data_IF_417532543728
#
_entry.id   IF_417532543728
#
_cell.length_a   1.000
_cell.length_b   1.000
_cell.length_c   1.000
_cell.angle_alpha   90.00
_cell.angle_beta   90.00
_cell.angle_gamma   90.00
#
_symmetry.space_group_name_H-M   'P 1'
#
loop_
_entity.id
_entity.type
_entity.pdbx_description
1 polymer ?
#
# COMPACT_ATOMS: atom_id res chain seq x y z
N UNK A 1 29.61 -14.54 12.85
CA UNK A 1 30.41 -13.98 13.43
C UNK A 1 29.60 -12.37 14.12
N UNK A 2 29.67 -12.62 15.36
CA UNK A 2 29.38 -11.36 15.85
C UNK A 2 30.47 -10.37 16.22
N UNK A 3 30.00 -9.21 16.21
CA UNK A 3 30.99 -7.97 16.37
C UNK A 3 30.07 -6.91 17.14
N UNK A 4 30.53 -7.13 18.49
CA UNK A 4 29.61 -6.00 19.48
C UNK A 4 29.61 -4.69 19.15
N UNK A 5 28.72 -3.85 18.97
CA UNK A 5 29.00 -2.47 18.79
C UNK A 5 29.45 -1.33 19.35
N UNK A 6 30.09 -2.05 20.74
CA UNK A 6 31.13 -1.62 21.41
C UNK A 6 32.26 -2.25 21.15
N UNK A 7 32.84 -3.22 20.09
CA UNK A 7 33.68 -3.81 20.24
C UNK A 7 34.86 -3.57 18.97
N UNK A 8 35.86 -4.04 18.64
CA UNK A 8 36.83 -3.73 17.77
C UNK A 8 36.62 -4.31 17.03
N UNK A 9 36.35 -3.14 15.77
CA UNK A 9 36.35 -3.44 14.40
C UNK A 9 37.42 -4.32 13.48
N UNK A 10 37.09 -5.12 12.94
CA UNK A 10 38.04 -6.20 12.17
C UNK A 10 38.80 -5.62 11.06
N UNK A 11 40.13 -5.40 10.82
CA UNK A 11 40.86 -4.49 9.76
C UNK A 11 40.56 -4.56 8.57
N UNK A 12 39.75 -5.77 7.78
CA UNK A 12 39.72 -5.46 6.42
C UNK A 12 38.02 -5.12 6.24
N UNK A 13 37.46 -4.42 7.01
CA UNK A 13 36.64 -3.78 7.09
C UNK A 13 36.61 -2.42 7.24
N UNK A 14 37.54 -1.48 7.76
CA UNK A 14 37.97 -0.35 7.67
C UNK A 14 38.28 0.28 5.94
N UNK A 15 37.54 0.85 5.18
CA UNK A 15 37.80 1.99 3.90
C UNK A 15 38.20 2.99 4.99
N UNK A 16 39.67 3.43 4.72
CA UNK A 16 40.18 5.17 4.82
C UNK A 16 40.40 5.11 6.50
N UNK A 17 40.47 4.04 7.26
CA UNK A 17 41.51 4.08 8.31
C UNK A 17 41.00 4.27 9.99
N UNK A 18 40.65 3.83 10.16
CA UNK A 18 39.82 3.91 11.93
C UNK A 18 41.13 3.49 12.65
N UNK A 19 41.69 4.84 13.53
CA UNK A 19 42.77 4.91 14.15
C UNK A 19 42.75 4.14 15.38
N UNK A 20 41.81 4.04 15.79
CA UNK A 20 40.89 3.22 17.47
C UNK A 20 40.48 1.83 17.38
N UNK A 21 40.25 1.38 15.88
CA UNK A 21 39.54 0.44 15.85
C UNK A 21 37.97 0.58 16.47
N UNK A 22 37.26 1.23 16.62
CA UNK A 22 35.55 1.56 17.24
C UNK A 22 35.18 2.56 16.12
N UNK A 23 34.00 2.32 15.49
CA UNK A 23 32.75 2.96 15.11
C UNK A 23 32.72 4.48 15.74
N UNK A 24 33.10 5.34 15.24
CA UNK A 24 32.92 6.86 15.33
C UNK A 24 31.16 7.65 14.91
N UNK A 25 31.14 8.10 15.71
CA UNK A 25 29.36 8.76 16.12
C UNK A 25 29.40 9.73 15.61
N UNK A 26 28.10 10.39 14.97
CA UNK A 26 27.30 9.43 15.06
C UNK A 26 26.80 8.66 13.86
N UNK A 27 26.12 7.42 14.15
CA UNK A 27 25.61 6.51 13.49
C UNK A 27 24.06 6.37 13.54
N UNK A 28 23.70 5.97 11.93
CA UNK A 28 22.14 6.68 11.97
C UNK A 28 21.63 4.81 11.53
N UNK A 29 21.09 4.42 11.80
CA UNK A 29 20.34 3.38 11.07
C UNK A 29 19.29 3.34 10.08
N UNK A 30 19.99 3.36 9.14
CA UNK A 30 18.90 3.72 7.38
C UNK A 30 18.43 2.78 6.86
N UNK A 31 18.72 1.61 7.18
CA UNK A 31 17.51 0.52 6.60
C UNK A 31 18.07 -0.41 7.59
N UNK A 32 16.84 -1.81 7.21
CA UNK A 32 17.08 -3.02 7.74
C UNK A 32 17.55 -3.91 5.88
N UNK A 33 17.77 -4.55 5.65
CA UNK A 33 17.32 -4.95 4.22
C UNK A 33 18.28 -6.54 4.60
N UNK A 34 16.88 -7.74 4.64
CA UNK A 34 16.96 -8.53 4.65
C UNK A 34 17.31 -9.38 3.37
N UNK A 35 18.09 -9.64 2.69
CA UNK A 35 18.81 -10.29 1.76
C UNK A 35 18.98 -12.08 1.32
N UNK A 36 17.86 -12.10 0.54
CA UNK A 36 17.79 -13.71 -0.29
C UNK A 36 18.53 -14.12 -1.20
N UNK A 37 19.37 -13.54 -1.10
CA UNK A 37 20.83 -14.54 -2.19
C UNK A 37 21.45 -15.17 -0.92
N UNK A 38 22.25 -16.43 -1.34
CA UNK A 38 22.52 -17.29 -0.65
C UNK A 38 24.03 -16.68 -0.10
N UNK A 39 24.85 -15.99 1.14
CA UNK A 39 25.98 -16.06 1.06
C UNK A 39 26.35 -17.71 1.81
N UNK A 40 27.82 -18.12 1.23
CA UNK A 40 28.29 -18.95 2.02
C UNK A 40 28.78 -19.57 3.19
N UNK A 41 28.05 -17.91 3.74
CA UNK A 41 28.19 -18.28 5.14
C UNK A 41 27.04 -18.05 6.29
N UNK A 42 26.00 -19.18 6.06
CA UNK A 42 25.22 -18.95 7.27
C UNK A 42 25.41 -19.21 8.79
N UNK A 43 24.67 -17.81 9.50
CA UNK A 43 24.14 -17.89 10.48
C UNK A 43 23.32 -17.98 11.22
N UNK A 44 22.85 -17.92 12.27
CA UNK A 44 21.41 -17.52 12.88
C UNK A 44 21.76 -16.51 13.66
N UNK A 45 21.20 -15.59 14.08
CA UNK A 45 20.89 -14.39 15.48
C UNK A 45 19.67 -13.80 15.31
N UNK A 46 19.68 -13.50 16.68
CA UNK A 46 18.45 -12.50 16.87
C UNK A 46 18.61 -11.14 16.72
N UNK A 47 17.91 -10.02 16.22
CA UNK A 47 17.90 -8.73 16.45
C UNK A 47 17.13 -7.87 17.31
N UNK A 48 16.76 -7.22 17.92
CA UNK A 48 15.74 -6.51 18.74
C UNK A 48 15.84 -4.96 18.00
N UNK A 49 14.31 -4.80 17.43
CA UNK A 49 14.18 -3.57 16.73
C UNK A 49 13.46 -2.82 18.32
N UNK A 50 13.67 -1.96 18.49
CA UNK A 50 13.54 -0.82 19.59
C UNK A 50 13.54 0.30 19.31
N UNK A 51 12.78 1.45 19.69
CA UNK A 51 12.52 2.89 19.81
C UNK A 51 11.73 3.25 18.90
N UNK A 52 10.47 1.79 18.68
CA UNK A 52 9.62 2.32 17.02
C UNK A 52 8.35 3.48 17.71
N UNK A 53 8.65 4.47 17.15
CA UNK A 53 7.38 5.76 17.26
C UNK A 53 6.33 5.59 16.36
N UNK A 54 4.92 5.55 16.93
CA UNK A 54 3.48 5.28 16.40
C UNK A 54 3.21 6.82 17.00
N UNK A 55 2.71 7.47 15.51
CA UNK A 55 2.05 8.62 15.89
C UNK A 55 0.48 8.95 16.06
N UNK A 56 0.05 7.89 15.94
CA UNK A 56 -1.37 8.08 16.34
C UNK A 56 -2.29 6.94 16.84
N UNK A 57 -1.88 5.90 16.63
CA UNK A 57 -2.79 4.73 17.13
C UNK A 57 -1.69 3.11 17.22
N UNK A 58 -2.36 2.11 17.43
CA UNK A 58 -1.69 0.79 17.10
C UNK A 58 -1.28 0.93 15.63
N UNK A 59 0.05 0.10 15.31
CA UNK A 59 0.36 0.06 14.41
C UNK A 59 1.67 -1.30 14.10
N UNK A 60 1.53 -1.61 12.73
CA UNK A 60 1.83 -2.98 12.57
C UNK A 60 2.86 -2.91 11.10
N UNK A 61 3.53 -3.99 10.87
CA UNK A 61 4.00 -4.54 9.90
C UNK A 61 4.37 -5.99 9.81
N UNK A 62 3.55 -6.61 8.63
CA UNK A 62 3.53 -8.22 8.46
C UNK A 62 5.29 -8.72 7.49
N UNK A 63 5.70 -9.19 7.61
CA UNK A 63 7.21 -10.17 7.43
C UNK A 63 6.37 -11.55 6.73
N UNK A 64 6.43 -12.23 5.95
CA UNK A 64 6.52 -13.52 5.26
C UNK A 64 7.71 -13.73 4.30
N UNK A 65 8.05 -15.28 4.92
CA UNK A 65 9.46 -15.66 4.45
C UNK A 65 9.29 -17.28 4.74
N UNK A 66 9.04 -18.24 3.42
CA UNK A 66 9.34 -19.52 3.29
C UNK A 66 7.89 -19.91 4.01
N UNK A 67 6.53 -19.53 3.77
CA UNK A 67 5.48 -19.62 4.34
C UNK A 67 4.83 -19.52 5.60
N UNK A 68 6.39 -18.65 6.56
CA UNK A 68 6.40 -18.41 7.92
C UNK A 68 5.54 -16.58 7.48
N UNK A 69 4.39 -16.57 8.54
CA UNK A 69 3.98 -15.01 8.74
C UNK A 69 4.53 -14.86 9.83
N UNK A 70 5.06 -13.47 10.34
CA UNK A 70 5.20 -12.45 11.17
C UNK A 70 5.02 -11.14 11.45
N UNK A 71 4.14 -10.96 12.32
CA UNK A 71 3.72 -9.81 12.55
C UNK A 71 4.24 -9.01 13.35
N UNK A 72 4.83 -7.59 13.27
CA UNK A 72 5.62 -6.70 14.24
C UNK A 72 4.53 -5.66 14.97
N UNK A 73 3.82 -5.25 16.23
CA UNK A 73 3.16 -4.42 16.48
C UNK A 73 3.70 -4.14 17.67
N UNK A 74 3.03 -2.57 17.28
CA UNK A 74 3.18 -1.79 18.60
C UNK A 74 1.92 -0.45 18.93
N UNK A 75 2.41 0.39 19.58
CA UNK A 75 1.31 1.31 19.88
C UNK A 75 1.53 2.49 20.37
N UNK A 76 0.68 3.68 21.03
CA UNK A 76 1.45 4.98 21.21
C UNK A 76 1.18 4.69 23.16
N UNK A 77 0.01 3.72 23.24
CA UNK A 77 -0.42 3.37 24.75
C UNK A 77 -0.69 2.10 25.01
N UNK A 78 -0.15 1.68 26.42
CA UNK A 78 -0.34 0.17 26.57
C UNK A 78 -1.66 0.04 26.56
N UNK A 79 -1.77 -1.74 26.17
CA UNK A 79 -3.57 -2.02 26.38
C UNK A 79 -4.11 -1.70 25.29
N UNK A 80 -3.44 -1.30 23.86
CA UNK A 80 -4.86 -0.58 23.31
C UNK A 80 -5.16 -2.12 22.21
N UNK A 81 -6.29 -2.08 21.78
CA UNK A 81 -7.02 -3.08 21.29
C UNK A 81 -6.35 -3.40 19.84
N UNK A 82 -6.05 -4.54 19.44
CA UNK A 82 -5.78 -4.72 17.81
C UNK A 82 -6.70 -5.98 17.41
N UNK A 83 -7.26 -6.31 16.00
CA UNK A 83 -8.39 -7.20 15.94
C UNK A 83 -7.20 -7.63 14.71
N UNK A 84 -5.92 -8.59 14.59
CA UNK A 84 -4.99 -9.21 13.86
C UNK A 84 -5.55 -10.06 13.10
N UNK A 85 -5.64 -9.56 11.83
CA UNK A 85 -6.64 -10.96 10.70
C UNK A 85 -5.66 -12.06 10.66
N UNK A 86 -6.03 -13.45 10.53
CA UNK A 86 -5.13 -14.50 10.52
C UNK A 86 -6.38 -16.08 9.48
N UNK A 87 -5.46 -16.53 9.00
CA UNK A 87 -5.95 -17.83 8.96
C UNK A 87 -5.59 -19.14 9.76
N UNK A 88 -4.30 -18.44 10.88
CA UNK A 88 -4.23 -19.65 11.72
C UNK A 88 -4.80 -19.47 12.88
N UNK A 89 -5.06 -21.07 13.14
CA UNK A 89 -6.04 -21.64 14.04
C UNK A 89 -5.48 -20.49 15.73
N UNK A 90 -4.00 -20.78 15.50
CA UNK A 90 -3.14 -20.10 16.58
C UNK A 90 -1.91 -19.17 16.09
N UNK A 91 -1.19 -18.51 16.66
CA UNK A 91 -0.42 -18.17 16.91
C UNK A 91 0.65 -18.07 17.85
N UNK A 92 2.05 -17.38 18.00
CA UNK A 92 2.63 -17.49 19.31
C UNK A 92 2.87 -16.25 18.96
N UNK A 93 2.37 -15.28 20.47
CA UNK A 93 3.18 -14.20 20.29
C UNK A 93 4.16 -14.26 21.02
N UNK A 94 5.14 -13.13 21.07
CA UNK A 94 6.05 -13.07 21.40
C UNK A 94 6.91 -11.70 22.37
N UNK A 95 6.91 -11.22 23.51
CA UNK A 95 7.40 -9.67 23.56
C UNK A 95 8.45 -9.27 23.59
N UNK A 96 8.87 -8.13 23.71
CA UNK A 96 10.40 -8.06 23.49
C UNK A 96 11.29 -8.38 24.46
N UNK A 97 10.63 -8.50 25.85
CA UNK A 97 11.35 -9.72 26.64
C UNK A 97 11.94 -10.92 26.72
N UNK A 98 11.42 -11.85 25.21
CA UNK A 98 11.30 -12.72 24.47
C UNK A 98 10.37 -13.73 25.73
N UNK A 99 9.76 -13.28 26.26
CA UNK A 99 8.47 -14.10 26.76
C UNK A 99 7.27 -14.08 25.29
N UNK A 100 7.00 -15.75 25.40
CA UNK A 100 6.07 -16.29 24.08
C UNK A 100 4.80 -16.75 24.99
N UNK A 101 3.98 -16.57 24.38
CA UNK A 101 2.96 -17.09 24.53
C UNK A 101 1.50 -17.53 23.52
N UNK A 102 0.73 -18.48 23.15
CA UNK A 102 0.25 -18.81 22.24
C UNK A 102 -1.04 -17.99 22.05
N UNK A 103 -1.36 -17.46 21.08
CA UNK A 103 -2.44 -16.71 21.22
C UNK A 103 -3.54 -17.62 19.39
N UNK A 104 -4.59 -17.69 20.12
CA UNK A 104 -5.77 -18.57 19.28
C UNK A 104 -6.90 -17.35 18.89
N UNK A 105 -6.95 -17.69 17.32
CA UNK A 105 -7.79 -16.63 16.80
C UNK A 105 -9.37 -17.28 17.07
N UNK A 106 -9.77 -16.00 17.02
CA UNK A 106 -11.02 -16.20 16.88
C UNK A 106 -11.91 -15.25 15.81
N UNK A 107 -12.94 -15.76 15.09
CA UNK A 107 -13.50 -15.25 14.17
C UNK A 107 -12.72 -14.66 12.83
N UNK A 108 -11.15 -15.48 12.60
CA UNK A 108 -10.65 -15.55 11.62
C UNK A 108 -9.49 -14.20 12.02
N UNK A 109 -9.47 -13.74 13.41
CA UNK A 109 -8.39 -12.65 13.75
C UNK A 109 -7.78 -13.15 15.29
N UNK A 110 -6.99 -12.23 15.77
CA UNK A 110 -5.65 -12.65 16.92
C UNK A 110 -6.22 -11.18 17.68
N UNK A 111 -7.04 -11.65 18.51
CA UNK A 111 -7.65 -10.42 19.53
C UNK A 111 -6.59 -10.50 20.79
N UNK A 112 -5.64 -9.09 20.40
CA UNK A 112 -4.18 -8.47 21.17
C UNK A 112 -4.83 -7.26 21.55
N UNK A 113 -4.21 -7.50 23.03
CA UNK A 113 -3.83 -5.53 23.35
C UNK A 113 -2.49 -5.07 23.17
N UNK A 114 -1.87 -3.81 22.59
CA UNK A 114 -0.46 -3.98 22.35
C UNK A 114 -0.32 -2.48 22.87
N UNK A 115 1.25 -2.54 22.96
CA UNK A 115 1.73 -0.98 24.06
C UNK A 115 2.70 -0.89 23.36
N UNK A 116 3.41 0.33 23.41
CA UNK A 116 4.77 1.16 23.47
C UNK A 116 5.73 0.12 22.94
N UNK A 117 6.12 -0.67 23.82
CA UNK A 117 6.86 -2.18 23.46
C UNK A 117 6.45 -2.84 22.36
N UNK A 118 7.14 -2.98 20.83
CA UNK A 118 6.69 -4.05 19.95
C UNK A 118 6.78 -5.41 20.17
N UNK A 119 5.42 -6.33 20.02
CA UNK A 119 5.37 -7.43 20.61
C UNK A 119 5.32 -8.20 19.11
N UNK A 120 5.76 -9.06 18.60
CA UNK A 120 5.78 -10.20 17.52
C UNK A 120 4.93 -11.12 17.83
N UNK A 121 3.92 -11.38 16.36
CA UNK A 121 3.62 -12.96 16.32
C UNK A 121 3.13 -13.17 15.14
N UNK A 122 3.99 -14.76 15.58
CA UNK A 122 3.80 -16.19 14.36
C UNK A 122 2.69 -16.67 14.54
N UNK A 123 2.41 -16.69 13.26
CA UNK A 123 0.97 -17.44 12.71
C UNK A 123 1.26 -18.76 12.78
N UNK A 124 0.58 -19.61 12.47
CA UNK A 124 0.70 -21.50 12.98
C UNK A 124 0.55 -21.62 11.54
N UNK A 125 1.35 -22.08 10.63
CA UNK A 125 0.86 -23.21 9.48
C UNK A 125 -0.58 -23.36 8.95
N UNK A 126 -0.75 -22.46 7.79
CA UNK A 126 -2.03 -22.66 6.65
C UNK A 126 -1.35 -22.67 5.03
N UNK A 127 -1.70 -23.94 4.68
CA UNK A 127 -1.64 -24.47 3.67
C UNK A 127 -2.85 -24.01 2.58
N UNK A 128 -3.23 -22.96 2.12
CA UNK A 128 -4.79 -23.02 1.28
C UNK A 128 -4.84 -23.50 -0.51
N UNK A 129 -5.62 -24.29 -0.20
CA UNK A 129 -6.60 -25.47 -1.57
C UNK A 129 -7.63 -24.05 -1.99
N UNK A 130 -7.15 -23.63 -3.23
CA UNK A 130 -8.32 -22.69 -3.45
C UNK A 130 -9.07 -23.16 -4.88
N UNK A 131 -10.59 -22.80 -4.82
CA UNK A 131 -11.61 -23.05 -5.98
C UNK A 131 -11.05 -21.72 -7.18
N UNK A 132 -11.58 -22.49 -8.43
CA UNK A 132 -11.32 -21.11 -9.65
C UNK A 132 -12.72 -20.49 -9.07
N UNK A 133 -12.71 -19.17 -9.51
CA UNK A 133 -14.16 -18.20 -9.66
C UNK A 133 -14.94 -18.35 -10.86
N UNK A 134 -15.83 -18.05 -10.91
CA UNK A 134 -16.99 -18.06 -11.87
C UNK A 134 -17.26 -16.66 -12.73
N UNK A 135 -17.35 -16.92 -13.71
CA UNK A 135 -17.38 -15.34 -14.66
C UNK A 135 -18.74 -14.32 -14.32
N UNK A 136 -18.40 -13.15 -14.45
CA UNK A 136 -19.45 -12.28 -14.13
C UNK A 136 -20.92 -12.27 -15.18
N UNK A 137 -22.12 -11.85 -14.52
CA UNK A 137 -23.25 -12.02 -15.45
C UNK A 137 -23.44 -10.45 -16.13
N UNK A 138 -24.30 -10.37 -17.23
CA UNK A 138 -24.63 -9.23 -17.50
C UNK A 138 -25.36 -8.46 -16.70
N UNK A 139 -25.29 -7.08 -17.60
CA UNK A 139 -26.08 -5.85 -16.55
C UNK A 139 -27.46 -5.74 -16.34
N UNK A 140 -28.29 -5.71 -15.82
CA UNK A 140 -29.74 -5.65 -15.95
C UNK A 140 -30.21 -3.95 -15.61
N UNK A 141 -30.77 -2.98 -16.55
CA UNK A 141 -31.45 -1.91 -16.51
C UNK A 141 -32.26 -1.51 -14.84
N UNK A 142 -31.34 -0.37 -14.49
CA UNK A 142 -32.41 0.60 -13.29
C UNK A 142 -33.43 1.59 -13.71
N UNK A 143 -34.17 1.61 -13.22
CA UNK A 143 -35.77 2.88 -13.44
C UNK A 143 -35.66 4.13 -13.38
N UNK A 144 -35.20 5.31 -14.24
CA UNK A 144 -35.05 6.56 -13.86
C UNK A 144 -36.89 7.25 -12.50
N UNK A 145 -36.53 7.47 -11.72
CA UNK A 145 -36.91 8.57 -10.74
C UNK A 145 -36.55 10.03 -10.70
N UNK A 146 -37.82 10.67 -11.72
CA UNK A 146 -37.18 12.20 -11.58
C UNK A 146 -38.11 12.85 -10.37
N UNK A 147 -37.50 13.96 -9.52
CA UNK A 147 -37.49 14.62 -8.81
C UNK A 147 -36.96 16.23 -9.22
N UNK A 148 -37.54 17.26 -9.22
CA UNK A 148 -37.42 18.37 -9.08
C UNK A 148 -37.11 19.02 -7.80
N UNK A 149 -35.98 19.89 -7.69
CA UNK A 149 -35.99 21.68 -7.49
C UNK A 149 -35.78 22.22 -5.66
N UNK A 150 -34.04 22.94 -6.19
CA UNK A 150 -34.01 24.41 -4.92
C UNK A 150 -33.24 24.05 -3.73
N UNK A 151 -32.34 24.41 -3.93
CA UNK A 151 -31.22 25.71 -3.27
C UNK A 151 -30.82 25.68 -1.62
N UNK A 152 -29.40 25.58 -1.73
CA UNK A 152 -28.85 26.09 -0.37
C UNK A 152 -28.20 24.67 0.70
N UNK A 153 -27.13 24.31 0.71
CA UNK A 153 -26.16 23.24 1.11
C UNK A 153 -26.81 22.18 2.34
N UNK A 154 -25.94 21.46 3.12
CA UNK A 154 -24.58 21.60 2.88
C UNK A 154 -23.92 19.78 2.79
N UNK A 155 -22.82 19.57 3.15
CA UNK A 155 -22.25 18.12 3.55
C UNK A 155 -23.13 17.07 3.55
N UNK A 156 -22.84 16.12 3.36
CA UNK A 156 -23.60 14.39 3.55
C UNK A 156 -23.64 14.54 5.10
N UNK A 157 -25.01 13.81 5.53
CA UNK A 157 -25.11 13.46 6.88
C UNK A 157 -23.61 12.32 7.03
N UNK A 158 -23.12 12.95 8.34
CA UNK A 158 -21.81 12.27 8.69
C UNK A 158 -21.82 10.67 8.95
N UNK A 159 -21.13 10.16 8.73
CA UNK A 159 -21.67 8.59 8.68
C UNK A 159 -21.45 8.40 10.09
N UNK A 160 -22.30 6.80 10.20
CA UNK A 160 -22.15 6.56 11.49
C UNK A 160 -20.66 5.98 12.08
N UNK A 161 -19.67 5.59 11.01
CA UNK A 161 -18.30 5.17 11.34
C UNK A 161 -17.55 6.41 10.36
N UNK A 162 -16.57 7.31 10.96
CA UNK A 162 -15.95 8.26 10.43
C UNK A 162 -14.40 7.97 10.99
N UNK A 163 -13.24 8.57 9.89
CA UNK A 163 -11.79 8.68 10.41
C UNK A 163 -11.41 9.95 10.16
N UNK A 164 -11.45 10.99 10.81
CA UNK A 164 -10.81 11.88 10.37
C UNK A 164 -9.20 12.30 10.31
N UNK A 165 -8.78 13.02 9.59
CA UNK A 165 -7.48 12.93 9.36
C UNK A 165 -6.70 14.61 9.28
N UNK A 166 -6.00 14.38 10.49
CA UNK A 166 -5.62 15.96 10.62
C UNK A 166 -4.80 16.75 9.87
N UNK A 167 -4.03 16.13 9.13
CA UNK A 167 -2.97 16.57 7.79
C UNK A 167 -3.98 16.98 6.93
N UNK A 168 -5.22 17.05 6.81
CA UNK A 168 -5.53 17.82 5.71
C UNK A 168 -7.32 18.24 6.47
N UNK A 169 -8.28 18.11 7.19
CA UNK A 169 -9.03 18.67 8.23
C UNK A 169 -10.28 17.65 7.45
N UNK A 170 -10.17 16.36 6.48
CA UNK A 170 -11.13 15.79 6.22
C UNK A 170 -11.63 14.68 6.71
N UNK A 171 -12.74 13.90 6.64
CA UNK A 171 -13.04 12.68 6.96
C UNK A 171 -13.67 11.60 6.18
N UNK A 172 -13.28 10.32 6.21
CA UNK A 172 -14.02 9.16 5.57
C UNK A 172 -14.16 8.35 6.30
N UNK A 173 -15.48 8.31 5.82
CA UNK A 173 -16.90 7.72 6.27
C UNK A 173 -17.05 6.26 5.97
N UNK A 174 -17.92 5.67 6.32
CA UNK A 174 -19.02 4.24 6.44
C UNK A 174 -17.85 2.97 5.42
N UNK A 175 -18.69 2.84 4.14
CA UNK A 175 -18.07 1.93 3.16
C UNK A 175 -17.13 2.77 2.53
N UNK A 176 -16.26 4.00 2.72
CA UNK A 176 -15.54 4.62 1.74
C UNK A 176 -14.08 4.14 3.00
N UNK A 177 -14.38 4.68 4.08
CA UNK A 177 -13.57 4.09 5.25
C UNK A 177 -13.43 2.77 5.04
N UNK A 178 -14.16 1.79 4.84
CA UNK A 178 -14.03 0.09 5.01
C UNK A 178 -12.99 -0.16 4.06
N UNK A 179 -13.95 0.77 2.66
CA UNK A 179 -12.95 -0.13 1.65
C UNK A 179 -11.25 0.70 1.54
N UNK A 180 -10.59 1.98 1.80
CA UNK A 180 -9.75 2.63 2.09
C UNK A 180 -8.76 1.86 3.49
N UNK A 181 -9.35 1.31 4.20
CA UNK A 181 -8.41 0.31 4.94
C UNK A 181 -8.22 -1.09 4.49
N UNK A 182 -9.70 -1.58 4.00
CA UNK A 182 -9.05 -3.20 3.47
C UNK A 182 -7.94 -3.14 2.49
N UNK A 183 -7.78 -1.96 1.65
CA UNK A 183 -7.00 -1.85 0.24
C UNK A 183 -5.58 -0.73 0.93
N UNK A 184 -4.65 -0.79 2.20
CA UNK A 184 -3.90 -0.51 2.26
C UNK A 184 -4.04 0.93 3.14
N UNK A 185 -4.69 1.50 2.45
CA UNK A 185 -5.30 2.89 3.02
C UNK A 185 -4.30 3.69 2.45
N UNK A 186 -3.59 4.38 3.68
CA UNK A 186 -2.55 5.22 2.80
C UNK A 186 -1.34 5.40 2.09
N UNK A 187 -0.77 3.85 2.02
CA UNK A 187 0.35 3.48 0.94
C UNK A 187 -0.17 3.78 -0.64
N UNK A 188 -1.64 3.33 -0.49
CA UNK A 188 -1.98 3.48 -2.00
C UNK A 188 -2.84 4.56 -2.16
N UNK A 189 -3.99 4.93 -1.16
CA UNK A 189 -4.33 6.00 -1.63
C UNK A 189 -3.93 7.32 -1.20
N UNK A 190 -3.29 7.47 -0.20
CA UNK A 190 -3.00 8.63 0.29
C UNK A 190 -4.20 9.20 1.19
N UNK A 191 -3.61 10.69 1.78
CA UNK A 191 -5.11 10.98 2.43
C UNK A 191 -5.93 11.95 1.94
N UNK A 192 -7.38 11.45 2.32
CA UNK A 192 -8.47 12.34 1.64
C UNK A 192 -8.22 13.76 1.49
N UNK A 193 -8.19 14.49 0.38
CA UNK A 193 -8.14 15.69 -0.36
C UNK A 193 -9.47 16.37 -0.47
N UNK A 194 -10.28 16.46 -0.33
CA UNK A 194 -11.82 16.22 -0.11
C UNK A 194 -12.83 16.04 0.75
N UNK A 195 -13.94 16.53 1.00
CA UNK A 195 -14.99 15.91 1.92
C UNK A 195 -15.89 14.79 0.15
N UNK A 196 -16.37 13.79 1.47
CA UNK A 196 -17.23 13.01 0.45
C UNK A 196 -18.30 13.48 -0.08
N UNK A 197 -19.00 13.78 -1.23
CA UNK A 197 -19.82 14.39 -2.11
C UNK A 197 -20.19 13.99 -3.33
N UNK A 198 -21.21 14.31 -3.74
CA UNK A 198 -22.03 14.10 -5.31
C UNK A 198 -21.18 14.78 -6.60
N UNK A 199 -20.40 13.69 -7.38
CA UNK A 199 -20.52 14.03 -8.80
C UNK A 199 -20.49 13.24 -9.77
N UNK A 200 -20.81 14.02 -10.80
CA UNK A 200 -20.99 13.58 -12.23
C UNK A 200 -19.88 12.66 -12.67
N UNK A 201 -19.64 11.44 -12.94
CA UNK A 201 -19.03 10.77 -13.61
C UNK A 201 -19.38 9.89 -15.47
N UNK A 202 -19.37 10.35 -16.17
CA UNK A 202 -19.96 9.46 -17.31
C UNK A 202 -21.15 9.55 -17.17
N UNK A 203 -21.83 10.95 -17.09
CA UNK A 203 -23.15 11.32 -16.78
C UNK A 203 -24.20 11.23 -15.90
N UNK A 204 -23.47 10.19 -15.07
CA UNK A 204 -24.19 9.42 -13.45
C UNK A 204 -23.71 10.36 -12.44
N UNK A 205 -24.49 10.16 -11.39
CA UNK A 205 -24.45 10.42 -10.39
C UNK A 205 -23.74 9.33 -9.41
N UNK A 206 -22.96 9.97 -8.69
CA UNK A 206 -22.09 8.61 -7.78
C UNK A 206 -21.42 9.56 -6.56
N UNK A 207 -21.48 9.26 -4.95
CA UNK A 207 -20.80 9.56 -4.18
C UNK A 207 -19.46 9.27 -4.33
N UNK A 208 -18.50 9.90 -4.24
CA UNK A 208 -17.02 10.30 -4.84
C UNK A 208 -16.68 11.09 -3.68
N UNK A 209 -15.30 10.31 -3.29
CA UNK A 209 -13.98 11.41 -2.61
C UNK A 209 -12.76 11.19 -3.24
N UNK A 210 -11.64 12.20 -2.98
CA UNK A 210 -11.05 12.62 -3.36
C UNK A 210 -9.84 12.25 -2.71
N UNK A 211 -8.75 11.33 -3.00
CA UNK A 211 -7.48 11.01 -2.19
C UNK A 211 -6.09 11.58 -2.75
N UNK A 212 -4.73 11.96 -2.17
CA UNK A 212 -3.65 12.54 -3.21
C UNK A 212 -3.62 11.63 -4.17
N UNK A 213 -3.78 10.50 -4.17
CA UNK A 213 -3.09 9.24 -5.56
C UNK A 213 -4.33 8.77 -6.23
N UNK A 214 -5.51 8.75 -5.55
CA UNK A 214 -6.98 8.63 -6.54
C UNK A 214 -8.17 8.76 -5.49
N UNK A 215 -9.37 8.46 -6.91
CA UNK A 215 -10.68 9.18 -6.61
C UNK A 215 -11.24 8.10 -6.38
N UNK A 216 -12.13 7.64 -5.38
CA UNK A 216 -12.90 6.11 -4.90
C UNK A 216 -14.20 6.55 -5.27
N UNK A 217 -14.88 5.99 -5.87
CA UNK A 217 -16.43 6.28 -6.76
C UNK A 217 -17.73 4.85 -6.00
N UNK A 218 -18.54 5.40 -5.45
CA UNK A 218 -19.43 4.27 -4.57
C UNK A 218 -20.74 4.16 -5.37
N UNK A 219 -20.48 3.05 -5.94
CA UNK A 219 -21.49 2.37 -6.86
C UNK A 219 -22.23 1.23 -6.29
N UNK A 220 -23.20 1.60 -5.25
CA UNK A 220 -24.14 1.11 -4.58
C UNK A 220 -24.66 -0.21 -5.35
N UNK A 221 -25.29 -0.40 -6.58
CA UNK A 221 -25.67 -0.93 -6.98
C UNK A 221 -24.76 -2.48 -7.75
N UNK A 222 -23.28 -2.44 -7.54
CA UNK A 222 -22.33 -3.42 -7.72
C UNK A 222 -22.74 -4.20 -6.39
N UNK A 223 -22.22 -5.62 -6.13
CA UNK A 223 -22.12 -6.39 -5.23
C UNK A 223 -20.70 -6.06 -4.26
N UNK A 224 -20.81 -6.16 -3.65
CA UNK A 224 -18.90 -5.58 -2.97
C UNK A 224 -18.26 -6.96 -3.28
N UNK A 225 -16.89 -6.83 -3.41
CA UNK A 225 -15.96 -5.63 -3.19
C UNK A 225 -16.32 -3.94 -4.33
N UNK A 226 -17.31 -4.36 -5.45
CA UNK A 226 -16.92 -3.93 -6.75
C UNK A 226 -17.94 -2.53 -6.63
N UNK A 227 -18.46 -2.57 -5.52
CA UNK A 227 -18.98 -1.06 -4.83
C UNK A 227 -18.44 0.31 -4.61
N UNK A 228 -17.06 -0.65 -4.29
CA UNK A 228 -16.42 1.04 -4.62
C UNK A 228 -15.61 0.53 -5.77
N UNK A 229 -15.28 1.80 -6.74
CA UNK A 229 -14.49 1.48 -8.08
C UNK A 229 -13.50 3.03 -7.50
N UNK A 230 -12.23 2.43 -8.52
CA UNK A 230 -11.49 3.83 -8.23
C UNK A 230 -11.49 4.62 -9.59
N UNK A 231 -11.64 5.67 -9.95
CA UNK A 231 -11.77 6.41 -11.04
C UNK A 231 -9.90 6.55 -12.06
N UNK A 232 -10.38 6.30 -13.44
CA UNK A 232 -9.31 6.79 -14.44
C UNK A 232 -7.79 7.24 -14.13
N UNK A 233 -7.96 8.09 -13.14
CA UNK A 233 -6.81 9.18 -13.55
C UNK A 233 -6.15 9.13 -14.38
N UNK A 234 -5.34 8.07 -14.21
CA UNK A 234 -4.03 8.34 -15.20
C UNK A 234 -4.56 8.36 -16.63
N UNK A 235 -5.67 7.86 -16.91
CA UNK A 235 -6.34 8.35 -18.30
C UNK A 235 -6.48 9.74 -18.36
N UNK A 236 -7.39 10.30 -17.75
CA UNK A 236 -8.09 11.57 -17.24
C UNK A 236 -6.55 12.52 -17.12
N UNK A 237 -5.83 12.10 -17.01
CA UNK A 237 -4.93 13.36 -16.25
C UNK A 237 -3.93 13.07 -17.83
N UNK A 238 -3.53 12.16 -18.43
CA UNK A 238 -2.77 12.11 -19.71
C UNK A 238 -3.29 12.76 -20.90
N UNK A 239 -4.88 12.71 -21.10
CA UNK A 239 -5.46 13.43 -21.95
C UNK A 239 -4.98 14.70 -22.49
N UNK A 240 -4.73 15.52 -20.72
CA UNK A 240 -4.49 16.60 -20.63
C UNK A 240 -3.07 17.33 -20.49
N UNK A 241 -2.18 16.31 -20.91
CA UNK A 241 -1.04 16.24 -20.94
C UNK A 241 -0.21 16.78 -22.25
N UNK A 242 0.85 17.37 -22.20
CA UNK A 242 1.44 17.92 -23.83
C UNK A 242 3.09 16.65 -23.85
N UNK A 243 2.80 15.46 -24.66
CA UNK A 243 3.64 14.69 -24.16
C UNK A 243 4.78 14.43 -24.95
N UNK A 244 6.03 14.73 -24.59
CA UNK A 244 7.22 14.99 -25.47
C UNK A 244 7.72 13.25 -25.63
N UNK A 245 7.75 12.44 -26.57
CA UNK A 245 7.65 11.23 -27.11
C UNK A 245 8.57 10.70 -26.94
N UNK A 246 9.83 11.00 -25.99
CA UNK A 246 11.31 10.22 -25.34
C UNK A 246 10.74 9.16 -24.43
N UNK A 247 11.26 8.22 -25.48
CA UNK A 247 10.80 6.70 -25.28
C UNK A 247 11.96 6.48 -23.84
N UNK A 248 11.84 5.08 -22.93
CA UNK A 248 12.91 5.43 -22.15
C UNK A 248 12.70 3.78 -22.08
N UNK A 249 13.88 3.32 -21.45
CA UNK A 249 14.05 1.96 -20.94
C UNK A 249 14.01 1.50 -19.81
N UNK A 250 13.24 0.58 -18.80
CA UNK A 250 13.25 0.73 -17.47
C UNK A 250 13.78 -0.71 -17.40
N UNK A 251 15.25 -0.55 -16.20
CA UNK A 251 15.89 -1.52 -16.00
C UNK A 251 15.02 -3.02 -15.12
N UNK A 252 15.50 -3.99 -14.81
CA UNK A 252 15.06 -4.89 -14.47
C UNK A 252 14.59 -6.41 -15.33
N UNK A 253 14.23 -7.19 -14.42
CA UNK A 253 13.77 -8.51 -15.21
C UNK A 253 12.23 -9.17 -15.51
N UNK A 254 12.20 -9.26 -16.89
CA UNK A 254 10.53 -9.53 -17.45
C UNK A 254 9.63 -8.86 -17.56
N UNK A 255 9.23 -9.30 -18.87
CA UNK A 255 8.00 -8.38 -19.21
C UNK A 255 6.33 -8.85 -18.89
N UNK A 256 5.23 -8.16 -19.06
CA UNK A 256 4.17 -8.79 -18.82
C UNK A 256 3.54 -8.20 -20.06
N UNK A 257 3.00 -8.65 -20.95
CA UNK A 257 2.12 -8.63 -21.67
C UNK A 257 0.29 -8.51 -21.59
N UNK A 258 -0.49 -7.43 -21.79
CA UNK A 258 -1.79 -7.26 -21.01
C UNK A 258 -2.18 -7.58 -22.25
N UNK A 259 -3.39 -8.38 -22.10
CA UNK A 259 -4.71 -8.12 -23.22
C UNK A 259 -5.66 -6.75 -22.84
N UNK A 260 -5.35 -6.22 -24.18
CA UNK A 260 -6.42 -5.16 -23.99
C UNK A 260 -5.47 -3.46 -23.74
N UNK A 261 -4.43 -4.25 -24.20
CA UNK A 261 -3.09 -3.04 -23.95
C UNK A 261 -2.27 -3.14 -25.08
N UNK A 262 -1.63 -2.18 -25.85
CA UNK A 262 -0.55 -2.41 -26.84
C UNK A 262 0.97 -2.13 -25.75
N UNK A 263 0.49 -2.28 -24.76
CA UNK A 263 1.84 -1.98 -23.71
C UNK A 263 2.53 -2.77 -22.81
N UNK A 264 3.28 -3.16 -22.64
CA UNK A 264 4.03 -4.33 -21.49
C UNK A 264 4.27 -3.09 -20.68
N UNK A 265 4.57 -3.96 -19.02
CA UNK A 265 5.12 -3.69 -17.91
C UNK A 265 6.33 -4.47 -17.69
N UNK A 266 7.52 -3.72 -17.46
CA UNK A 266 9.12 -4.29 -17.32
C UNK A 266 9.12 -4.35 -16.05
N UNK A 267 10.26 -4.86 -15.66
CA UNK A 267 11.34 -4.56 -14.93
C UNK A 267 10.84 -4.09 -13.72
N UNK A 268 11.52 -3.05 -13.21
CA UNK A 268 11.27 -2.80 -11.63
C UNK A 268 9.99 -2.22 -11.67
N UNK A 269 9.11 -1.22 -12.88
CA UNK A 269 7.50 -1.50 -12.82
C UNK A 269 6.69 -2.80 -12.73
N UNK A 270 7.29 -4.05 -13.06
CA UNK A 270 6.29 -4.83 -13.18
C UNK A 270 6.70 -5.65 -11.93
N UNK A 271 7.57 -5.34 -10.88
CA UNK A 271 8.21 -5.51 -9.54
C UNK A 271 7.38 -5.15 -8.90
N UNK A 272 6.92 -3.53 -8.96
CA UNK A 272 6.37 -2.51 -8.19
C UNK A 272 4.65 -2.90 -8.36
N UNK A 273 4.80 -3.31 -10.14
CA UNK A 273 2.78 -3.15 -9.84
C UNK A 273 2.68 -4.98 -9.03
N UNK A 274 3.40 -5.66 -9.24
CA UNK A 274 2.87 -6.89 -8.56
C UNK A 274 3.22 -6.94 -7.12
N UNK A 275 3.60 -6.23 -6.64
CA UNK A 275 4.39 -6.24 -5.56
C UNK A 275 2.74 -5.38 -4.70
N UNK A 276 1.73 -4.43 -5.30
CA UNK A 276 0.49 -3.90 -4.67
C UNK A 276 -0.48 -4.07 -6.02
N UNK A 277 -1.89 -4.13 -5.18
CA UNK A 277 -2.91 -4.14 -5.17
C UNK A 277 -4.15 -4.31 -4.69
N UNK A 278 -5.60 -4.49 -4.69
CA UNK A 278 -6.61 -3.91 -4.00
C UNK A 278 -6.49 -5.56 -3.58
N UNK A 279 -7.60 -5.75 -1.96
CA UNK A 279 -8.23 -7.28 -1.68
C UNK A 279 -9.14 -7.49 -2.44
N UNK A 280 -9.44 -7.77 -3.36
CA UNK A 280 -10.63 -8.05 -4.00
C UNK A 280 -11.39 -9.41 -3.00
N UNK A 281 -11.07 -10.29 -2.52
CA UNK A 281 -10.70 -11.79 -2.45
C UNK A 281 -11.37 -11.67 -1.00
N UNK A 282 -10.82 -10.64 0.05
CA UNK A 282 -11.24 -10.69 1.45
C UNK A 282 -10.47 -11.39 2.08
N UNK A 283 -9.02 -11.92 1.56
CA UNK A 283 -8.14 -12.76 2.40
C UNK A 283 -7.31 -11.71 3.13
N UNK A 284 -7.65 -10.47 3.02
CA UNK A 284 -6.52 -9.49 4.00
C UNK A 284 -5.16 -9.35 3.33
N UNK A 285 -4.97 -9.95 1.73
CA UNK A 285 -3.98 -9.79 1.41
C UNK A 285 -3.90 -8.61 0.09
N UNK A 286 -3.87 -7.64 -0.28
CA UNK A 286 -4.31 -7.25 -1.08
C UNK A 286 -3.20 -7.28 -2.47
N UNK A 287 -3.32 -7.37 -3.64
CA UNK A 287 -2.36 -7.62 -4.83
C UNK A 287 -1.49 -8.64 -4.48
N UNK A 288 -2.56 -10.20 -4.19
CA UNK A 288 -2.53 -11.52 -3.98
C UNK A 288 -2.19 -12.06 -5.45
N UNK A 289 -3.02 -11.23 -6.54
CA UNK A 289 -2.85 -11.54 -7.96
C UNK A 289 -2.85 -10.49 -9.06
N UNK A 290 -2.39 -10.84 -10.35
CA UNK A 290 -2.36 -10.14 -11.05
C UNK A 290 -3.73 -9.24 -11.51
N UNK A 291 -4.65 -10.12 -10.95
CA UNK A 291 -6.16 -9.34 -11.18
C UNK A 291 -6.32 -7.85 -10.34
N UNK A 292 -5.33 -8.56 -9.24
CA UNK A 292 -6.22 -7.19 -7.95
C UNK A 292 -4.98 -6.04 -8.32
N UNK A 293 -3.69 -6.53 -8.69
CA UNK A 293 -2.51 -5.31 -9.42
C UNK A 293 -3.88 -4.54 -10.27
N UNK A 294 -4.61 -5.32 -10.74
CA UNK A 294 -4.94 -4.69 -12.66
C UNK A 294 -6.09 -3.77 -11.88
N UNK A 295 -6.67 -3.95 -11.08
CA UNK A 295 -7.98 -3.29 -10.28
C UNK A 295 -7.32 -2.20 -9.41
N UNK A 296 -6.29 -2.20 -9.13
CA UNK A 296 -5.32 -1.09 -8.51
C UNK A 296 -4.96 -0.13 -9.31
N UNK A 297 -4.02 -0.52 -10.45
CA UNK A 297 -3.35 0.53 -11.63
C UNK A 297 -4.54 0.58 -12.65
N UNK A 298 -4.86 -0.64 -13.36
CA UNK A 298 -5.35 -0.63 -14.45
C UNK A 298 -4.58 -1.25 -15.64
N UNK A 299 -4.73 -1.23 -17.33
CA UNK A 299 -3.91 -1.81 -18.54
C UNK A 299 -2.89 -0.10 -18.34
N UNK A 300 -1.78 -0.56 -18.66
CA UNK A 300 0.01 0.05 -19.34
C UNK A 300 -1.40 0.93 -20.28
N UNK A 301 -1.12 2.38 -19.78
CA UNK A 301 -1.20 3.10 -21.51
C UNK A 301 -0.06 3.56 -22.18
N UNK A 302 0.82 4.01 -21.76
CA UNK A 302 1.88 4.33 -22.67
C UNK A 302 3.15 3.06 -21.97
N UNK A 303 3.73 2.87 -23.26
CA UNK A 303 5.36 2.65 -22.87
C UNK A 303 5.98 3.60 -21.33
N UNK A 304 7.53 3.04 -21.37
CA UNK A 304 8.22 4.12 -19.90
C UNK A 304 8.52 4.53 -20.99
N UNK A 305 8.57 6.29 -20.57
CA UNK A 305 9.01 7.48 -21.02
C UNK A 305 9.53 8.43 -20.23
N UNK A 306 10.52 8.97 -20.33
CA UNK A 306 11.09 10.45 -19.79
C UNK A 306 9.78 11.53 -19.81
N UNK A 307 10.13 12.31 -18.60
CA UNK A 307 9.09 13.51 -18.03
C UNK A 307 9.40 14.12 -17.16
N UNK A 308 9.18 15.30 -17.52
CA UNK A 308 9.28 16.82 -16.14
C UNK A 308 8.57 16.53 -15.27
N UNK A 309 8.33 16.26 -13.90
CA UNK A 309 7.32 16.21 -13.19
C UNK A 309 7.21 17.62 -12.40
N UNK A 310 6.27 17.77 -11.63
CA UNK A 310 6.05 18.91 -10.63
C UNK A 310 7.21 19.69 -10.08
N UNK A 311 8.05 18.66 -9.47
CA UNK A 311 8.92 19.25 -8.41
C UNK A 311 10.26 20.04 -9.56
N UNK A 312 10.12 19.45 -11.21
CA UNK A 312 10.99 19.88 -11.65
C UNK A 312 12.05 18.98 -12.36
N UNK A 313 12.08 17.58 -11.92
CA UNK A 313 12.87 16.85 -11.91
C UNK A 313 11.94 16.02 -13.71
N UNK A 314 13.25 15.38 -14.27
CA UNK A 314 13.32 14.13 -14.96
C UNK A 314 13.05 12.53 -14.35
N UNK A 315 12.03 12.22 -14.91
CA UNK A 315 11.66 10.77 -14.19
C UNK A 315 11.25 9.95 -15.33
N UNK A 316 11.84 8.98 -14.84
CA UNK A 316 11.22 7.72 -16.21
C UNK A 316 9.94 7.09 -15.72
N UNK A 317 8.77 7.08 -16.07
CA UNK A 317 7.43 6.85 -15.83
C UNK A 317 6.87 6.22 -16.66
N UNK A 318 5.71 5.79 -16.57
CA UNK A 318 4.90 4.91 -16.94
C UNK A 318 3.60 4.78 -16.86
N UNK A 319 3.00 5.44 -17.77
CA UNK A 319 0.98 5.45 -17.25
C UNK A 319 -0.16 4.44 -17.52
N UNK A 320 -0.88 4.27 -16.31
CA UNK A 320 -1.98 3.25 -16.40
C UNK A 320 -3.51 4.01 -16.39
N UNK A 321 -4.21 3.09 -16.63
CA UNK A 321 -5.67 3.71 -16.56
C UNK A 321 -5.90 3.91 -15.24
N UNK A 322 -5.60 3.93 -13.94
CA UNK A 322 -5.62 4.53 -12.86
C UNK A 322 -4.44 5.51 -11.96
N UNK A 323 -2.89 4.89 -12.89
CA UNK A 323 -2.29 5.63 -11.80
C UNK A 323 -1.18 5.81 -12.97
N UNK A 324 0.15 6.80 -12.52
CA UNK A 324 1.52 7.11 -13.14
C UNK A 324 2.38 6.33 -12.05
N UNK A 325 3.41 5.68 -12.57
CA UNK A 325 4.89 4.97 -12.00
C UNK A 325 5.54 5.92 -12.29
N UNK A 326 6.35 6.33 -11.11
CA UNK A 326 7.58 7.50 -11.23
C UNK A 326 8.68 6.16 -11.08
N UNK A 327 10.07 6.23 -11.52
CA UNK A 327 11.12 5.51 -11.35
C UNK A 327 11.98 6.39 -10.51
N UNK A 328 12.70 6.72 -9.64
CA UNK A 328 13.50 7.02 -8.49
C UNK A 328 14.51 6.41 -7.98
N UNK A 329 15.34 6.43 -8.45
CA UNK A 329 16.72 5.67 -8.44
C UNK A 329 17.93 5.91 -7.47
N UNK A 330 17.38 7.28 -6.58
CA UNK A 330 17.70 7.36 -5.62
C UNK A 330 17.29 7.04 -4.18
N UNK A 331 15.94 6.60 -4.37
CA UNK A 331 15.40 5.70 -3.08
C UNK A 331 15.98 4.11 -3.98
N UNK A 332 16.14 3.01 -2.20
CA UNK A 332 16.27 2.01 -2.36
C UNK A 332 14.84 0.92 -2.70
N UNK A 333 15.02 0.03 -3.54
CA UNK A 333 13.65 -0.59 -3.51
C UNK A 333 13.38 -1.21 -1.98
N UNK A 334 11.84 -0.90 -1.99
CA UNK A 334 11.02 -1.17 -3.09
C UNK A 334 10.43 0.36 -3.48
N UNK A 335 10.97 1.48 -2.53
CA UNK A 335 10.68 3.03 -2.80
C UNK A 335 11.17 3.74 -4.20
N UNK A 336 11.91 2.93 -4.97
CA UNK A 336 12.74 3.36 -6.28
C UNK A 336 11.50 3.86 -7.11
N UNK A 337 10.35 2.70 -6.80
CA UNK A 337 9.07 3.02 -7.52
C UNK A 337 7.90 4.18 -7.16
N UNK A 338 7.43 5.08 -7.05
CA UNK A 338 6.44 5.52 -6.79
C UNK A 338 5.14 5.76 -7.79
N UNK A 339 3.86 6.10 -6.87
CA UNK A 339 2.56 6.10 -7.80
C UNK A 339 2.53 7.76 -7.58
N UNK A 340 2.24 8.32 -8.74
CA UNK A 340 1.77 9.76 -8.77
C UNK A 340 0.74 10.35 -8.17
N UNK A 341 0.86 11.75 -7.24
CA UNK A 341 -0.47 12.28 -6.72
C UNK A 341 -1.31 12.42 -7.49
N UNK A 342 -1.52 11.88 -8.44
CA UNK A 342 -2.69 12.41 -9.30
C UNK A 342 -4.23 12.65 -9.31
N UNK A 343 -4.66 12.66 -7.80
CA UNK A 343 -6.00 13.35 -7.30
C UNK A 343 -5.61 14.76 -6.86
N UNK A 344 -3.67 14.66 -6.12
CA UNK A 344 -3.99 16.27 -6.17
C UNK A 344 -3.67 16.97 -7.67
N UNK A 345 -3.02 16.15 -8.25
CA UNK A 345 -3.00 17.18 -9.87
C UNK A 345 -4.08 17.31 -10.49
N UNK A 346 -5.26 16.91 -10.35
CA UNK A 346 -6.43 17.07 -10.74
C UNK A 346 -7.10 17.81 -9.70
N UNK A 347 -7.32 18.04 -9.13
CA UNK A 347 -7.84 18.69 -7.90
C UNK A 347 -7.53 20.12 -8.18
N UNK A 348 -5.78 20.15 -7.85
CA UNK A 348 -5.31 21.54 -7.78
C UNK A 348 -5.31 22.13 -9.08
N UNK A 349 -6.00 21.81 -9.92
CA UNK A 349 -5.93 22.60 -11.40
C UNK A 349 -7.47 23.35 -11.24
N UNK A 350 -8.58 23.26 -10.67
CA UNK A 350 -9.48 23.45 -10.46
C UNK A 350 -9.96 25.11 -9.57
#
# INVERSE_FOLDING_TARGET
MSTPINGEVETWRCEGGCQNRRLDYPVTLVALLLEDNPDPETGSGTFYIDDLTAMSSAQGVRFRSGGEVVDILWAVQDGQPINLPTTSEAGTLTEWNGTARTVAASNGAFQLQVGRDPVYVRHAGGSLTVAPPAAPPPAETIPTTTETGSTVGPDAPPGDNCRTFPETGYMVCDRMLEYWQQNDGLRVFGYPITPQRQEIIEGRAFQVQWFERNRLELHPANARPYDVLLGRLGDERRASASITNASASISGDGCVRFAGSEHEVCGVFLQAWRANGLDLNGNGIAGDSDNESLALFGLPLTPPRIERLSDGNEYIVQWFERSRFEYHPQNSPPFDVLYGLLGNEIQGRQ
#
